data_IF_334794004680
#
_entry.id   IF_334794004680
#
_cell.length_a   1.000
_cell.length_b   1.000
_cell.length_c   1.000
_cell.angle_alpha   90.00
_cell.angle_beta   90.00
_cell.angle_gamma   90.00
#
_symmetry.space_group_name_H-M   'P 1'
#
loop_
_entity.id
_entity.type
_entity.pdbx_description
1 polymer ?
#
# COMPACT_ATOMS: atom_id res chain seq x y z
N UNK A 1 -18.89 -7.10 3.47
CA UNK A 1 -17.76 -6.68 4.53
C UNK A 1 -17.58 -6.40 5.70
N UNK A 2 -16.57 -6.54 6.30
CA UNK A 2 -16.33 -6.80 8.01
C UNK A 2 -15.89 -5.19 7.99
N UNK A 3 -16.62 -4.57 9.10
CA UNK A 3 -15.80 -3.00 9.15
C UNK A 3 -15.67 -2.81 10.67
N UNK A 4 -14.70 -2.08 11.19
CA UNK A 4 -14.49 -1.93 12.56
C UNK A 4 -15.05 -0.27 12.81
N UNK A 5 -15.02 0.24 14.09
CA UNK A 5 -15.41 1.54 14.18
C UNK A 5 -14.96 2.70 13.37
N UNK A 6 -13.62 2.81 12.94
CA UNK A 6 -13.36 3.86 12.08
C UNK A 6 -13.78 3.61 10.81
N UNK A 7 -14.40 3.35 9.91
CA UNK A 7 -15.75 2.45 9.22
C UNK A 7 -16.33 2.88 8.90
N UNK A 8 -17.30 2.25 10.09
CA UNK A 8 -18.48 2.42 10.78
C UNK A 8 -18.64 3.86 10.81
N UNK A 9 -18.01 4.76 11.58
CA UNK A 9 -17.68 6.19 11.71
C UNK A 9 -17.15 6.91 10.39
N UNK A 10 -16.89 6.51 9.62
CA UNK A 10 -16.55 7.22 8.13
C UNK A 10 -17.74 7.10 7.18
N UNK A 11 -18.22 5.60 7.73
CA UNK A 11 -19.88 5.79 6.54
C UNK A 11 -20.82 6.01 6.93
N UNK A 12 -20.97 6.73 8.30
CA UNK A 12 -22.38 7.04 9.23
C UNK A 12 -22.08 8.53 9.04
N UNK A 13 -20.67 9.66 8.68
CA UNK A 13 -20.09 11.04 8.28
C UNK A 13 -20.52 11.03 6.50
N UNK A 14 -19.88 10.04 5.73
CA UNK A 14 -19.74 9.70 4.28
C UNK A 14 -21.02 9.28 3.76
N UNK A 15 -21.28 8.53 4.12
CA UNK A 15 -22.69 7.47 3.61
C UNK A 15 -21.99 6.28 3.25
N UNK A 16 -20.70 5.66 2.88
CA UNK A 16 -20.09 4.73 2.05
C UNK A 16 -19.04 4.15 2.94
N UNK A 17 -18.57 2.87 2.65
CA UNK A 17 -16.94 2.44 3.37
C UNK A 17 -16.20 3.31 2.09
N UNK A 18 -15.25 4.13 3.04
CA UNK A 18 -13.85 4.45 2.27
C UNK A 18 -13.26 4.09 1.54
N UNK A 19 -13.12 2.92 1.55
CA UNK A 19 -11.83 1.71 1.20
C UNK A 19 -12.03 1.11 -0.25
N UNK A 20 -11.23 1.39 -1.42
CA UNK A 20 -11.06 0.82 -2.51
C UNK A 20 -10.05 -0.14 -2.80
N UNK A 21 -11.03 -1.79 -2.74
CA UNK A 21 -10.33 -2.27 -3.06
C UNK A 21 -9.54 -3.05 -4.04
N UNK A 22 -8.43 -3.64 -4.44
CA UNK A 22 -8.37 -4.23 -5.70
C UNK A 22 -7.68 -3.24 -6.38
N UNK A 23 -6.58 -2.23 -5.83
CA UNK A 23 -6.31 -1.01 -6.34
C UNK A 23 -4.54 -0.86 -6.14
N UNK A 24 -3.86 0.00 -6.75
CA UNK A 24 -2.42 0.46 -6.43
C UNK A 24 -2.83 1.96 -7.26
N UNK A 25 -1.58 2.86 -6.20
CA UNK A 25 -1.14 3.86 -7.11
C UNK A 25 -0.35 3.82 -7.77
N UNK A 26 -0.59 4.20 -9.11
CA UNK A 26 -0.09 4.15 -10.55
C UNK A 26 1.78 5.42 -10.01
N UNK A 27 0.54 6.67 -10.51
CA UNK A 27 1.28 8.09 -9.97
C UNK A 27 0.48 9.21 -9.44
N UNK A 28 1.22 9.64 -8.58
CA UNK A 28 0.73 11.05 -8.10
C UNK A 28 0.35 12.52 -9.23
N UNK A 29 -0.07 13.14 -9.07
CA UNK A 29 -0.10 14.76 -9.83
C UNK A 29 -0.05 15.66 -9.04
N UNK A 30 0.75 16.77 -9.49
CA UNK A 30 0.90 17.86 -8.87
C UNK A 30 0.43 19.13 -9.34
N UNK A 31 0.19 19.93 -8.58
CA UNK A 31 -0.23 21.19 -8.77
C UNK A 31 1.16 22.46 -9.85
N UNK A 32 1.06 23.73 -10.03
CA UNK A 32 2.01 23.95 -10.53
C UNK A 32 3.20 24.73 -8.94
N UNK A 33 2.76 24.84 -8.31
CA UNK A 33 3.29 24.90 -6.84
C UNK A 33 4.43 23.25 -6.67
N UNK A 34 3.91 22.41 -7.24
CA UNK A 34 4.28 21.02 -6.69
C UNK A 34 3.84 20.38 -5.32
N UNK A 35 2.82 21.01 -5.08
CA UNK A 35 1.96 20.03 -4.21
C UNK A 35 1.23 18.95 -4.79
N UNK A 36 1.06 17.97 -4.27
CA UNK A 36 -0.26 16.83 -4.53
C UNK A 36 -1.52 17.29 -5.34
N UNK A 37 -2.46 17.21 -5.81
CA UNK A 37 -3.80 17.76 -5.98
C UNK A 37 -4.48 16.52 -6.69
N UNK A 38 -4.01 14.96 -6.35
CA UNK A 38 -4.67 13.69 -7.29
C UNK A 38 -3.53 12.55 -7.24
N UNK A 39 -3.87 11.75 -7.68
CA UNK A 39 -3.64 10.49 -7.71
C UNK A 39 -4.00 9.56 -9.31
N UNK A 40 -3.47 9.40 -9.97
CA UNK A 40 -3.86 7.96 -10.85
C UNK A 40 -4.15 6.29 -10.37
N UNK A 41 -5.28 5.51 -9.75
CA UNK A 41 -5.44 4.49 -9.28
C UNK A 41 -5.67 3.84 -10.76
N UNK A 42 -4.44 2.39 -10.17
CA UNK A 42 -4.57 1.55 -11.10
C UNK A 42 -5.31 0.11 -10.73
N UNK A 43 -7.08 -0.44 -11.03
CA UNK A 43 -7.28 -1.36 -10.75
C UNK A 43 -6.67 -2.52 -11.24
N UNK A 44 -6.76 -3.37 -10.37
CA UNK A 44 -6.06 -5.18 -9.85
C UNK A 44 -7.08 -6.22 -9.92
N UNK A 45 -6.32 -7.22 -10.40
CA UNK A 45 -7.45 -8.64 -10.13
C UNK A 45 -5.58 -9.56 -9.53
N UNK A 46 -6.53 -10.44 -8.48
CA UNK A 46 -5.84 -11.33 -8.53
C UNK A 46 -5.83 -12.86 -9.94
N UNK A 47 -4.51 -13.07 -9.82
CA UNK A 47 -4.30 -14.26 -10.84
C UNK A 47 -3.03 -14.76 -10.25
N UNK A 48 -3.55 -16.45 -10.69
CA UNK A 48 -2.33 -17.07 -10.60
C UNK A 48 -1.53 -16.93 -11.41
N UNK A 49 0.00 -16.96 -11.00
CA UNK A 49 1.14 -16.27 -11.64
C UNK A 49 1.99 -16.99 -11.92
N UNK A 50 2.12 -19.03 -11.36
CA UNK A 50 2.60 -19.15 -10.99
C UNK A 50 2.10 -20.97 -11.07
N UNK A 51 1.42 -21.71 -12.28
CA UNK A 51 0.87 -23.08 -12.03
C UNK A 51 0.97 -23.79 -11.23
N UNK A 52 2.52 -23.90 -11.26
CA UNK A 52 3.16 -25.45 -10.28
C UNK A 52 2.83 -25.12 -8.87
N UNK A 53 3.00 -23.82 -8.75
CA UNK A 53 3.23 -23.47 -6.55
C UNK A 53 1.80 -22.89 -6.24
N UNK A 54 0.68 -22.66 -7.21
CA UNK A 54 -0.38 -21.98 -7.31
C UNK A 54 -0.17 -20.62 -6.81
N UNK A 55 1.09 -20.13 -7.54
CA UNK A 55 1.17 -18.39 -6.51
C UNK A 55 0.36 -17.76 -7.05
N UNK A 56 -0.61 -16.86 -6.34
CA UNK A 56 -1.07 -15.99 -6.80
C UNK A 56 -0.74 -14.32 -6.83
N UNK A 57 -1.01 -13.51 -7.29
CA UNK A 57 -0.31 -12.05 -7.60
C UNK A 57 -1.19 -10.89 -8.14
N UNK A 58 -1.57 -10.21 -7.47
CA UNK A 58 -2.50 -8.64 -8.04
C UNK A 58 -1.85 -8.19 -9.27
N UNK A 59 -2.26 -7.85 -10.21
CA UNK A 59 -1.99 -7.67 -11.36
C UNK A 59 -2.96 -6.37 -12.03
N UNK A 60 -2.25 -5.57 -12.69
CA UNK A 60 -2.53 -4.75 -13.39
C UNK A 60 -4.18 -5.24 -14.15
N UNK A 61 -5.29 -4.13 -14.38
CA UNK A 61 -6.59 -4.70 -15.46
C UNK A 61 -6.28 -4.10 -16.53
N UNK A 62 -5.75 -3.15 -16.36
CA UNK A 62 -5.71 -1.68 -17.60
C UNK A 62 -6.68 -0.75 -17.53
N UNK A 63 -7.70 -1.27 -16.14
CA UNK A 63 -8.46 0.48 -15.78
C UNK A 63 -7.79 0.68 -14.75
N UNK A 64 -7.93 2.20 -15.27
CA UNK A 64 -7.34 3.22 -14.37
C UNK A 64 -8.96 4.64 -14.21
N UNK A 65 -8.23 5.29 -12.86
CA UNK A 65 -9.19 6.19 -12.35
C UNK A 65 -8.17 6.95 -11.78
N UNK A 66 -8.78 8.54 -12.02
CA UNK A 66 -8.33 9.75 -10.88
C UNK A 66 -9.07 9.92 -9.71
N UNK A 67 -7.92 10.04 -8.27
CA UNK A 67 -8.88 10.59 -7.53
C UNK A 67 -8.13 12.17 -7.12
N UNK A 68 -9.02 13.29 -6.58
CA UNK A 68 -8.57 14.67 -6.10
C UNK A 68 -8.33 13.90 -4.71
N UNK A 69 -7.28 14.70 -4.44
CA UNK A 69 -6.39 14.70 -3.08
C UNK A 69 -5.52 15.82 -2.66
N UNK A 70 -5.42 16.55 -1.86
CA UNK A 70 -4.70 17.22 -1.63
C UNK A 70 -3.55 16.62 -0.20
N UNK A 71 -3.61 15.70 0.08
CA UNK A 71 -2.95 15.25 0.93
C UNK A 71 -2.83 13.88 0.70
N UNK A 72 -1.32 13.10 1.05
CA UNK A 72 -1.24 11.87 0.46
C UNK A 72 -0.83 11.52 1.74
N UNK A 73 -1.29 9.90 2.73
CA UNK A 73 -0.64 9.13 3.63
C UNK A 73 0.04 7.84 3.17
N UNK A 74 1.07 7.55 3.08
CA UNK A 74 1.98 6.51 2.79
C UNK A 74 1.80 5.64 4.06
N UNK A 75 1.35 4.20 4.16
CA UNK A 75 1.29 3.69 5.09
C UNK A 75 1.73 1.73 4.87
N UNK A 76 2.29 2.25 3.68
CA UNK A 76 3.62 0.50 3.40
C UNK A 76 4.10 0.10 4.09
N UNK A 77 3.91 0.38 5.49
CA UNK A 77 5.03 -0.17 6.84
C UNK A 77 6.74 -0.05 6.57
N UNK A 78 7.25 -1.06 7.22
CA UNK A 78 8.70 -0.88 7.31
C UNK A 78 9.42 -2.17 6.54
N UNK A 79 10.53 -2.05 5.98
CA UNK A 79 11.23 -3.34 5.83
C UNK A 79 12.45 -3.87 6.85
N UNK A 80 12.49 -3.20 7.68
CA UNK A 80 13.20 -3.61 8.94
C UNK A 80 13.71 -1.88 10.23
N UNK A 81 14.87 -2.33 10.58
CA UNK A 81 15.09 -1.09 11.95
C UNK A 81 16.24 -0.89 10.71
N UNK A 82 16.56 0.57 11.55
CA UNK A 82 17.58 1.42 11.17
C UNK A 82 18.82 0.65 11.38
N UNK A 83 20.28 1.24 11.19
CA UNK A 83 21.33 -0.22 10.69
C UNK A 83 21.88 0.05 12.04
N UNK A 84 22.13 1.30 12.25
CA UNK A 84 22.81 1.68 13.55
C UNK A 84 22.17 0.92 14.74
N UNK A 85 20.44 0.02 15.19
CA UNK A 85 20.06 -0.46 16.01
C UNK A 85 21.07 -1.60 15.81
N UNK A 86 21.09 -2.51 14.57
CA UNK A 86 21.88 -4.04 14.36
C UNK A 86 22.71 -3.92 14.73
N UNK A 87 23.60 -2.90 14.58
CA UNK A 87 25.01 -2.96 14.37
C UNK A 87 25.46 -2.59 16.54
N UNK A 88 24.88 -1.67 17.05
CA UNK A 88 25.04 -1.39 18.17
C UNK A 88 24.43 -3.08 18.96
N UNK A 89 24.10 -4.13 18.76
CA UNK A 89 23.26 -4.91 19.03
C UNK A 89 23.98 -6.31 18.76
N UNK A 90 25.07 -5.83 17.56
CA UNK A 90 26.32 -7.00 17.26
C UNK A 90 25.55 -8.06 16.27
N UNK A 91 24.26 -7.96 15.36
CA UNK A 91 23.38 -8.57 15.46
C UNK A 91 23.55 -8.75 13.58
N UNK A 92 22.83 -9.68 13.10
CA UNK A 92 23.24 -9.91 11.44
C UNK A 92 21.81 -9.97 11.08
N UNK A 93 21.79 -9.37 9.78
CA UNK A 93 20.10 -8.62 9.33
C UNK A 93 19.97 -9.82 7.77
N UNK A 94 19.08 -10.60 7.67
CA UNK A 94 18.56 -11.40 6.60
C UNK A 94 18.03 -10.68 5.34
N UNK A 95 18.72 -10.87 4.16
CA UNK A 95 17.68 -10.30 3.04
C UNK A 95 16.24 -9.20 3.86
N UNK A 96 15.56 -9.80 4.34
CA UNK A 96 14.14 -8.74 4.45
C UNK A 96 14.43 -7.96 5.65
N UNK A 97 15.80 -7.73 6.60
CA UNK A 97 16.04 -6.48 7.69
C UNK A 97 14.86 -7.45 9.03
N UNK A 98 15.06 -8.50 8.89
CA UNK A 98 15.00 -9.14 10.25
C UNK A 98 16.22 -9.45 10.55
N UNK A 99 16.25 -9.61 12.13
CA UNK A 99 17.60 -10.72 12.90
C UNK A 99 17.89 -11.66 12.14
N UNK A 100 18.57 -12.02 11.68
CA UNK A 100 19.04 -13.61 11.40
C UNK A 100 19.48 -14.22 12.35
N UNK A 101 18.94 -15.48 12.44
CA UNK A 101 19.10 -16.60 13.75
C UNK A 101 20.44 -17.42 12.96
N UNK A 102 21.75 -17.84 13.77
CA UNK A 102 22.34 -18.65 13.69
C UNK A 102 22.31 -19.52 13.66
#
# INVERSE_FOLDING_TARGET
>A
LKTDYGQQEAIAVFGSDPRIYQTTVKEFYKDEAGQVCGALIAKLESKVVDEATGRRAMVPTGEEFAIECDLVLIAAGFTGCQPYVAEAFGVDLTKRGTVADT
#
